data_IF_480400598600
#
_entry.id   IF_480400598600
#
_cell.length_a   1.000
_cell.length_b   1.000
_cell.length_c   1.000
_cell.angle_alpha   90.00
_cell.angle_beta   90.00
_cell.angle_gamma   90.00
#
_symmetry.space_group_name_H-M   'P 1'
#
loop_
_entity.id
_entity.type
_entity.pdbx_description
1 polymer ?
#
# COMPACT_ATOMS: atom_id res chain seq x y z
N UNK A 1 -7.60 -10.48 19.83
CA UNK A 1 -6.22 -11.16 18.99
C UNK A 1 -6.56 -12.68 19.81
N UNK A 2 -6.14 -12.81 20.65
CA UNK A 2 -6.39 -14.78 21.09
C UNK A 2 -7.13 -15.54 20.33
N UNK A 3 -8.88 -14.91 20.21
CA UNK A 3 -9.04 -16.44 19.19
C UNK A 3 -8.95 -15.57 17.61
N UNK A 4 -8.33 -14.74 17.12
CA UNK A 4 -7.90 -14.64 15.93
C UNK A 4 -6.76 -15.33 15.51
N UNK A 5 -5.33 -15.60 16.76
CA UNK A 5 -4.34 -16.33 16.31
C UNK A 5 -5.46 -17.47 16.46
N UNK A 6 -5.64 -18.13 17.59
CA UNK A 6 -6.30 -19.89 17.04
C UNK A 6 -7.16 -20.13 15.84
N UNK A 7 -7.57 -19.30 15.41
CA UNK A 7 -8.53 -19.23 14.25
C UNK A 7 -7.17 -19.30 12.80
N UNK A 8 -6.17 -19.11 13.01
CA UNK A 8 -5.03 -18.77 11.82
C UNK A 8 -4.28 -20.23 12.43
N UNK A 9 -4.30 -20.65 13.64
CA UNK A 9 -3.37 -21.87 14.32
C UNK A 9 -4.64 -22.75 13.39
N UNK A 10 -5.37 -23.10 13.60
CA UNK A 10 -6.25 -24.16 12.95
C UNK A 10 -6.24 -23.93 11.65
N UNK A 11 -6.15 -23.26 10.84
CA UNK A 11 -6.22 -23.49 9.41
C UNK A 11 -4.75 -23.36 9.09
N UNK A 12 -3.44 -23.03 9.53
CA UNK A 12 -2.04 -23.29 9.49
C UNK A 12 -1.47 -23.67 10.91
N UNK A 13 -1.72 -25.37 11.03
CA UNK A 13 -1.00 -26.24 11.99
C UNK A 13 0.03 -25.78 12.61
N UNK A 14 1.25 -25.72 11.88
CA UNK A 14 2.85 -24.82 11.54
C UNK A 14 2.63 -23.72 12.56
N UNK A 15 2.02 -22.61 12.47
CA UNK A 15 1.96 -21.23 12.75
C UNK A 15 2.40 -21.06 14.34
N UNK A 16 3.52 -20.77 14.70
CA UNK A 16 4.25 -20.77 15.75
C UNK A 16 4.26 -19.10 16.49
N UNK A 17 3.59 -19.01 17.53
CA UNK A 17 3.73 -17.41 17.91
C UNK A 17 3.64 -17.45 19.54
N UNK A 18 3.90 -16.84 20.20
CA UNK A 18 3.95 -15.74 21.69
C UNK A 18 2.95 -15.11 21.84
N UNK A 19 1.28 -15.32 21.61
CA UNK A 19 0.21 -14.26 20.84
C UNK A 19 0.57 -13.38 22.94
N UNK A 20 1.07 -13.73 24.49
CA UNK A 20 1.04 -13.12 25.07
C UNK A 20 1.73 -12.14 24.93
N UNK A 21 2.62 -12.20 24.67
CA UNK A 21 3.85 -11.37 24.41
C UNK A 21 3.20 -10.17 23.23
N UNK A 22 3.23 -10.58 21.84
CA UNK A 22 2.19 -10.16 21.35
C UNK A 22 1.20 -8.69 21.71
N UNK A 23 0.41 -9.55 22.84
CA UNK A 23 -0.50 -8.74 23.40
C UNK A 23 -0.08 -7.83 24.51
N UNK A 24 1.01 -8.15 25.36
CA UNK A 24 1.83 -6.96 26.02
C UNK A 24 2.73 -5.92 25.40
N UNK A 25 3.31 -6.18 23.72
CA UNK A 25 3.78 -5.32 23.32
C UNK A 25 2.84 -4.53 22.86
N UNK A 26 1.39 -4.62 22.51
CA UNK A 26 0.52 -4.07 21.67
C UNK A 26 -0.23 -3.17 22.23
N UNK A 27 0.02 -3.33 23.64
CA UNK A 27 -0.69 -2.55 24.80
C UNK A 27 0.07 -1.43 25.32
N UNK A 28 1.41 -1.81 25.25
CA UNK A 28 2.52 -0.61 25.24
C UNK A 28 2.60 0.17 23.80
N UNK A 29 2.73 0.00 22.73
CA UNK A 29 2.34 0.97 21.36
C UNK A 29 1.07 1.20 21.35
N UNK A 30 0.01 0.96 22.20
CA UNK A 30 -1.40 1.24 22.30
C UNK A 30 -1.68 2.54 22.99
N UNK A 31 -0.46 2.39 24.27
CA UNK A 31 -0.53 3.97 25.15
C UNK A 31 -0.02 4.98 24.03
N UNK A 32 0.97 4.50 23.32
CA UNK A 32 1.75 5.62 22.39
C UNK A 32 1.29 6.10 21.48
N UNK A 33 0.72 5.53 20.82
CA UNK A 33 -0.47 5.85 19.55
C UNK A 33 -1.41 6.38 19.70
N UNK A 34 -2.32 6.33 20.99
CA UNK A 34 -3.47 6.60 21.64
C UNK A 34 -4.01 8.31 21.23
N UNK A 35 -2.73 9.37 21.66
CA UNK A 35 -3.28 10.66 21.06
C UNK A 35 -3.24 10.89 19.69
N UNK A 36 -2.69 10.12 18.78
CA UNK A 36 -2.83 10.23 17.17
C UNK A 36 -4.02 9.29 16.92
N UNK A 37 -4.10 8.76 17.41
CA UNK A 37 -6.22 7.90 16.48
C UNK A 37 -7.36 9.10 16.87
N UNK A 38 -7.58 9.25 15.90
CA UNK A 38 -9.19 9.85 15.82
C UNK A 38 -10.14 9.38 14.70
N UNK A 39 -10.76 10.12 14.64
CA UNK A 39 -11.65 9.90 13.52
C UNK A 39 -11.20 10.53 12.35
N UNK A 40 -10.80 10.27 11.28
CA UNK A 40 -10.41 10.65 10.05
C UNK A 40 -10.78 11.00 8.86
N UNK A 41 -12.41 10.67 9.40
CA UNK A 41 -13.33 10.74 8.00
C UNK A 41 -13.80 12.03 8.66
N UNK A 42 -14.42 11.93 9.90
CA UNK A 42 -15.02 13.45 10.17
C UNK A 42 -14.39 15.06 10.38
N UNK A 43 -12.60 14.25 10.99
CA UNK A 43 -11.75 15.33 10.65
C UNK A 43 -11.34 15.89 9.26
N UNK A 44 -10.83 14.41 8.43
CA UNK A 44 -10.29 15.51 6.98
C UNK A 44 -11.88 16.17 6.21
N UNK A 45 -13.19 15.90 6.33
CA UNK A 45 -14.32 16.19 6.10
C UNK A 45 -14.44 17.97 6.19
N UNK A 46 -14.26 17.96 7.44
CA UNK A 46 -13.88 19.57 7.98
C UNK A 46 -12.56 20.25 7.38
N UNK A 47 -11.55 19.97 7.43
CA UNK A 47 -10.30 20.43 6.86
C UNK A 47 -10.92 20.51 5.85
N UNK A 48 -11.56 19.98 4.78
CA UNK A 48 -12.09 20.28 2.97
C UNK A 48 -12.83 20.94 3.12
N UNK A 49 -14.21 21.55 4.03
CA UNK A 49 -14.95 21.96 3.92
C UNK A 49 -14.30 23.61 4.44
N UNK A 50 -13.37 23.31 5.12
CA UNK A 50 -13.67 24.96 6.29
C UNK A 50 -11.86 25.48 4.94
N UNK A 51 -11.82 24.91 3.72
CA UNK A 51 -11.12 25.11 2.57
C UNK A 51 -9.43 25.96 2.64
N UNK A 52 -8.86 26.02 4.40
CA UNK A 52 -7.88 26.98 4.48
C UNK A 52 -6.80 26.06 4.24
N UNK A 53 -6.85 24.28 3.84
CA UNK A 53 -5.60 23.62 3.66
C UNK A 53 -5.20 23.06 2.30
N UNK A 54 -4.32 23.03 1.67
CA UNK A 54 -3.85 21.76 0.28
C UNK A 54 -3.33 20.64 1.15
N UNK A 55 -4.57 19.71 0.38
CA UNK A 55 -3.92 18.13 0.81
C UNK A 55 -3.45 17.70 -0.11
N UNK A 56 -2.34 16.73 0.09
CA UNK A 56 -1.81 15.69 -1.09
C UNK A 56 -2.16 14.52 -0.42
N UNK A 57 -2.68 13.30 -1.22
CA UNK A 57 -2.40 12.17 -1.04
C UNK A 57 -0.94 11.14 -1.58
N UNK A 58 -0.82 10.88 -1.07
CA UNK A 58 0.12 9.61 -1.55
C UNK A 58 -0.35 8.16 -1.92
N UNK A 59 -0.52 8.38 -3.29
CA UNK A 59 -0.14 6.55 -3.53
C UNK A 59 0.72 5.58 -2.80
N UNK A 60 0.05 4.42 -2.31
CA UNK A 60 1.09 3.63 -2.85
C UNK A 60 1.13 2.76 -3.54
N UNK A 61 1.73 2.20 -3.70
CA UNK A 61 2.17 1.04 -5.17
C UNK A 61 1.91 1.59 -6.23
N UNK A 62 1.23 1.19 -7.30
CA UNK A 62 1.30 1.75 -9.01
C UNK A 62 0.01 0.84 -9.25
N UNK A 63 -0.34 1.46 -10.44
CA UNK A 63 -1.91 0.99 -10.83
C UNK A 63 -1.73 -0.28 -11.51
N UNK A 64 -0.35 -1.09 -12.15
CA UNK A 64 -0.42 -2.49 -12.43
C UNK A 64 -0.28 -3.39 -11.59
N UNK A 65 -0.40 -2.86 -10.26
CA UNK A 65 0.00 -3.87 -9.08
C UNK A 65 -1.55 -3.37 -8.54
N UNK A 66 -2.65 -2.63 -9.00
CA UNK A 66 -4.32 -2.66 -8.24
C UNK A 66 -4.46 -4.34 -8.09
N UNK A 67 -5.65 -4.40 -7.39
CA UNK A 67 -6.34 -5.86 -6.87
C UNK A 67 -7.33 -5.61 -8.01
N UNK A 68 -8.06 -4.83 -8.71
CA UNK A 68 -8.43 -5.06 -9.85
C UNK A 68 -8.33 -5.32 -11.01
N UNK A 69 -7.57 -4.06 -11.56
CA UNK A 69 -6.80 -3.63 -12.53
C UNK A 69 -5.29 -3.82 -12.90
N UNK A 70 -4.63 -4.59 -12.04
CA UNK A 70 -3.30 -4.50 -12.55
C UNK A 70 -3.40 -6.14 -12.83
N UNK A 71 -1.74 -6.52 -13.02
CA UNK A 71 -1.43 -8.23 -13.35
C UNK A 71 -1.80 -9.13 -12.78
N UNK A 72 -3.09 -9.46 -11.99
CA UNK A 72 -3.97 -10.83 -11.18
C UNK A 72 -2.64 -12.21 -11.84
N UNK A 73 -2.09 -12.77 -10.82
CA UNK A 73 -2.80 -12.45 -9.52
C UNK A 73 -1.17 -11.80 -8.54
N UNK A 74 -0.28 -11.16 -9.67
CA UNK A 74 1.18 -10.79 -9.44
C UNK A 74 0.67 -9.24 -9.17
N UNK A 75 -0.69 -8.75 -7.89
CA UNK A 75 -0.76 -7.54 -7.47
C UNK A 75 -0.76 -7.91 -6.46
N UNK A 76 -0.87 -6.40 -5.77
CA UNK A 76 -1.47 -5.90 -3.99
C UNK A 76 -2.79 -6.39 -3.82
N UNK A 77 -3.27 -6.80 -2.64
CA UNK A 77 -4.63 -6.71 -2.05
C UNK A 77 -5.12 -5.78 -1.76
N UNK A 78 -4.75 -4.21 -2.25
CA UNK A 78 -5.56 -3.17 -2.50
C UNK A 78 -5.73 -2.30 -3.44
N UNK A 79 -6.65 -1.06 -3.63
CA UNK A 79 -6.48 -0.40 -5.15
C UNK A 79 -5.64 0.57 -4.84
N UNK A 80 -4.82 0.83 -6.08
CA UNK A 80 -3.95 1.81 -6.46
C UNK A 80 -3.90 2.56 -7.09
N UNK A 81 -5.22 2.54 -7.50
CA UNK A 81 -6.01 3.14 -8.83
C UNK A 81 -6.25 4.73 -7.50
N UNK A 82 -7.30 5.83 -8.35
CA UNK A 82 -8.15 6.63 -7.76
C UNK A 82 -9.19 6.26 -6.69
N UNK A 83 -9.52 5.35 -7.04
CA UNK A 83 -10.84 4.60 -6.15
C UNK A 83 -10.64 4.30 -4.99
N UNK A 84 -9.18 3.68 -4.52
CA UNK A 84 -8.72 3.61 -3.53
C UNK A 84 -8.46 4.92 -2.35
N UNK A 85 -8.15 6.37 -3.35
CA UNK A 85 -8.23 7.81 -2.28
C UNK A 85 -9.91 7.93 -1.97
N UNK A 86 -10.87 7.18 -2.54
CA UNK A 86 -11.69 7.51 -2.23
C UNK A 86 -12.82 6.96 -1.08
N UNK A 87 -12.50 5.17 -1.47
CA UNK A 87 -12.85 4.65 -0.20
C UNK A 87 -11.86 4.40 0.82
N UNK A 88 -10.42 4.78 1.14
CA UNK A 88 -9.62 4.90 1.91
C UNK A 88 -9.56 6.07 2.57
N UNK A 89 -10.46 7.44 2.32
CA UNK A 89 -10.07 8.59 3.14
C UNK A 89 -11.79 9.00 3.50
N UNK A 90 -12.81 8.08 3.16
CA UNK A 90 -13.94 8.05 2.97
C UNK A 90 -14.61 9.34 2.42
N UNK A 91 -14.02 10.04 1.14
CA UNK A 91 -14.20 11.53 0.27
C UNK A 91 -15.64 11.33 -0.42
N UNK A 92 -15.82 12.34 -0.97
CA UNK A 92 -16.81 12.22 -2.18
C UNK A 92 -15.83 12.56 -3.15
N UNK A 93 -16.08 11.86 -4.44
CA UNK A 93 -15.74 12.27 -5.84
C UNK A 93 -15.35 13.81 -6.00
N UNK A 94 -16.75 14.39 -5.74
CA UNK A 94 -16.13 16.00 -5.90
C UNK A 94 -14.89 16.96 -5.14
N UNK A 95 -14.31 16.39 -4.16
CA UNK A 95 -13.24 17.22 -3.52
C UNK A 95 -12.42 16.75 -4.31
N UNK A 96 -12.07 15.72 -5.08
CA UNK A 96 -10.49 15.31 -6.07
C UNK A 96 -10.82 16.37 -6.88
N UNK A 97 -9.41 17.08 -6.47
CA UNK A 97 -8.51 17.80 -7.45
C UNK A 97 -7.93 17.39 -8.62
N UNK A 98 -7.04 18.13 -8.41
CA UNK A 98 -5.31 17.23 -9.46
C UNK A 98 -4.87 15.96 -9.13
N UNK A 99 -4.98 15.06 -10.56
CA UNK A 99 -4.48 13.37 -10.47
C UNK A 99 -3.03 13.52 -10.78
N UNK A 100 -2.05 13.31 -10.69
CA UNK A 100 -0.71 13.45 -11.13
C UNK A 100 -0.08 12.04 -11.27
N UNK A 101 -0.06 11.46 -12.60
CA UNK A 101 0.32 10.19 -12.72
C UNK A 101 2.01 10.31 -12.88
N UNK A 102 2.41 9.25 -11.89
CA UNK A 102 4.13 9.20 -11.67
C UNK A 102 4.56 8.04 -12.85
N UNK A 103 5.36 8.37 -13.85
CA UNK A 103 5.36 7.53 -15.40
C UNK A 103 7.03 7.47 -15.19
N UNK A 104 7.86 6.35 -15.22
CA UNK A 104 9.02 6.38 -15.28
C UNK A 104 9.24 6.45 -16.85
N UNK A 105 10.52 6.80 -17.02
CA UNK A 105 11.22 6.79 -18.87
C UNK A 105 10.88 5.28 -19.30
N UNK A 106 11.43 4.55 -17.87
CA UNK A 106 11.51 2.78 -18.92
C UNK A 106 10.59 1.93 -17.65
N UNK A 107 10.28 0.84 -18.22
CA UNK A 107 9.60 -0.06 -17.62
C UNK A 107 10.29 -1.07 -16.38
N UNK A 108 9.72 -1.17 -15.34
CA UNK A 108 10.53 -1.92 -14.45
C UNK A 108 9.45 -2.98 -13.70
N UNK A 109 9.68 -3.75 -13.38
CA UNK A 109 8.65 -4.99 -12.43
C UNK A 109 9.70 -5.55 -11.46
N UNK A 110 9.15 -5.83 -10.41
CA UNK A 110 9.81 -6.67 -9.45
C UNK A 110 9.14 -7.92 -8.96
N UNK A 111 9.22 -8.95 -9.17
CA UNK A 111 8.18 -10.47 -9.09
C UNK A 111 7.57 -10.97 -10.19
N UNK A 112 7.28 -11.51 -10.26
CA UNK A 112 6.67 -12.62 -11.37
C UNK A 112 5.43 -12.06 -11.92
N UNK A 113 5.28 -12.14 -13.40
CA UNK A 113 4.33 -11.90 -14.06
C UNK A 113 4.31 -11.44 -14.84
N UNK A 114 3.42 -11.29 -16.10
CA UNK A 114 3.60 -10.40 -17.76
C UNK A 114 4.72 -9.40 -17.99
N UNK A 115 5.57 -9.42 -18.43
CA UNK A 115 6.22 -7.85 -18.55
C UNK A 115 6.48 -8.18 -20.62
N UNK A 116 5.68 -7.96 -20.99
CA UNK A 116 5.57 -7.59 -21.96
C UNK A 116 6.54 -7.04 -23.25
N UNK A 117 7.21 -5.74 -22.03
CA UNK A 117 9.04 -5.06 -23.14
C UNK A 117 9.60 -5.68 -21.89
N UNK A 118 9.91 -6.61 -21.60
CA UNK A 118 10.86 -6.99 -20.76
C UNK A 118 12.07 -7.36 -22.04
N UNK A 119 13.42 -7.01 -21.09
CA UNK A 119 14.63 -6.77 -22.30
C UNK A 119 15.34 -7.71 -20.98
N UNK A 120 15.53 -9.02 -21.56
CA UNK A 120 16.41 -10.60 -20.85
C UNK A 120 18.03 -9.99 -21.50
N UNK A 121 18.64 -8.95 -22.00
CA UNK A 121 19.58 -8.46 -23.26
C UNK A 121 20.13 -7.46 -22.47
N UNK A 122 21.61 -6.72 -23.34
CA UNK A 122 22.62 -5.59 -22.78
C UNK A 122 21.57 -4.62 -22.77
N UNK A 123 20.97 -4.48 -22.95
CA UNK A 123 20.02 -3.40 -22.86
C UNK A 123 18.94 -2.82 -21.49
N UNK A 124 18.73 -4.32 -21.10
CA UNK A 124 18.09 -4.01 -20.05
C UNK A 124 18.92 -4.15 -18.96
N UNK A 125 20.33 -4.65 -19.01
CA UNK A 125 21.25 -4.63 -18.13
C UNK A 125 21.58 -3.15 -17.80
N UNK A 126 21.82 -2.93 -18.66
CA UNK A 126 22.11 -1.16 -18.65
C UNK A 126 21.39 -0.42 -18.33
N UNK A 127 20.12 -0.53 -18.62
CA UNK A 127 18.83 0.20 -17.89
C UNK A 127 18.85 0.26 -16.22
N UNK A 128 19.00 -1.56 -16.00
CA UNK A 128 19.08 -1.72 -14.37
C UNK A 128 20.32 -1.06 -13.82
N UNK A 129 21.24 -0.94 -14.84
CA UNK A 129 22.58 -0.39 -13.56
C UNK A 129 22.64 0.73 -13.47
N UNK A 130 22.18 1.65 -14.87
CA UNK A 130 21.76 3.39 -14.71
C UNK A 130 20.67 3.88 -13.69
N UNK A 131 19.83 2.90 -14.06
CA UNK A 131 18.51 3.00 -12.68
C UNK A 131 18.88 2.85 -11.44
N UNK A 132 19.84 2.38 -11.25
CA UNK A 132 19.86 1.51 -9.75
C UNK A 132 18.58 0.75 -9.44
N UNK A 133 18.01 0.02 -10.36
CA UNK A 133 16.85 -0.47 -10.21
C UNK A 133 17.02 -1.68 -9.23
N UNK A 134 17.38 -2.06 -8.45
CA UNK A 134 17.51 -3.03 -7.34
C UNK A 134 16.74 -2.77 -6.23
N UNK A 135 16.47 -3.80 -5.90
CA UNK A 135 14.93 -3.44 -4.66
C UNK A 135 16.07 -3.42 -3.14
N UNK A 136 15.98 -2.49 -2.08
CA UNK A 136 16.76 -2.31 -1.03
C UNK A 136 16.18 -2.90 0.20
N UNK A 137 14.92 -3.64 -0.43
CA UNK A 137 14.51 -5.03 1.01
C UNK A 137 14.03 -6.31 -0.45
N UNK A 138 14.92 -7.60 -0.08
CA UNK A 138 15.07 -8.65 -0.65
C UNK A 138 13.79 -9.40 0.59
N UNK A 139 12.54 -9.33 0.05
CA UNK A 139 11.55 -10.38 1.11
C UNK A 139 11.14 -11.70 0.16
#
# INVERSE_FOLDING_TARGET
>A
LRNLFNYYKMTFPDLEGDIEKTIAQFKELAEYFRPMVTDTIAYLNRVILDGDKKILVEGANATMLDIDFGTYPYVTSSNCSIGGVLTGLGLAPKFIGDIYGVVKAYTTRVGDGIFPTELNNDIGVHLQTKGHEIGITTD
#
